data_IF_256342513867
#
_entry.id   IF_256342513867
#
_cell.length_a   1.000
_cell.length_b   1.000
_cell.length_c   1.000
_cell.angle_alpha   90.00
_cell.angle_beta   90.00
_cell.angle_gamma   90.00
#
_symmetry.space_group_name_H-M   'P 1'
#
loop_
_entity.id
_entity.type
_entity.pdbx_description
1 polymer ?
#
# COMPACT_ATOMS: atom_id res chain seq x y z
N UNK A 1 10.71 -59.36 -27.72
CA UNK A 1 10.27 -58.15 -27.35
C UNK A 1 10.35 -57.55 -26.45
N UNK A 2 11.30 -56.61 -25.69
CA UNK A 2 12.31 -55.94 -24.82
C UNK A 2 11.31 -55.73 -23.36
N UNK A 3 11.86 -56.44 -22.30
CA UNK A 3 11.15 -56.02 -20.77
C UNK A 3 11.46 -54.37 -20.67
N UNK A 4 12.46 -54.00 -21.47
CA UNK A 4 12.58 -52.39 -21.36
C UNK A 4 11.32 -51.94 -21.35
N UNK A 5 10.48 -52.34 -22.90
CA UNK A 5 9.58 -51.43 -23.31
C UNK A 5 8.25 -51.16 -22.30
N UNK A 6 8.35 -52.41 -21.29
CA UNK A 6 7.24 -52.98 -20.78
C UNK A 6 7.23 -51.80 -19.43
N UNK A 7 8.32 -51.74 -18.63
CA UNK A 7 8.67 -50.96 -17.84
C UNK A 7 8.40 -49.24 -18.21
N UNK A 8 9.27 -48.86 -19.32
CA UNK A 8 8.75 -47.64 -20.02
C UNK A 8 7.11 -46.99 -19.99
N UNK A 9 6.32 -48.01 -20.42
CA UNK A 9 5.08 -47.82 -20.34
C UNK A 9 4.58 -48.10 -19.21
N UNK A 10 4.66 -48.98 -18.23
CA UNK A 10 4.47 -48.69 -16.87
C UNK A 10 4.74 -46.89 -16.31
N UNK A 11 6.17 -46.97 -16.07
CA UNK A 11 6.46 -45.90 -15.53
C UNK A 11 5.58 -44.59 -16.62
N UNK A 12 5.36 -44.18 -17.71
CA UNK A 12 4.53 -43.41 -18.24
C UNK A 12 3.06 -43.47 -17.82
N UNK A 13 2.28 -44.63 -17.79
CA UNK A 13 1.13 -44.52 -16.82
C UNK A 13 1.06 -44.19 -15.44
N UNK A 14 1.86 -44.34 -14.84
CA UNK A 14 2.19 -43.97 -13.36
C UNK A 14 2.60 -42.41 -13.38
N UNK A 15 3.15 -41.67 -14.15
CA UNK A 15 3.72 -40.58 -14.24
C UNK A 15 2.16 -39.88 -14.46
N UNK A 16 1.15 -40.21 -15.67
CA UNK A 16 0.26 -40.11 -16.10
C UNK A 16 -0.72 -39.45 -14.88
N UNK A 17 -0.82 -40.57 -14.23
CA UNK A 17 -1.69 -40.87 -12.82
C UNK A 17 -1.49 -39.92 -11.94
N UNK A 18 0.26 -39.17 -11.82
CA UNK A 18 0.47 -38.64 -10.83
C UNK A 18 0.73 -37.00 -11.29
N UNK A 19 0.57 -36.64 -12.42
CA UNK A 19 0.64 -35.16 -13.21
C UNK A 19 -1.13 -35.22 -13.72
N UNK A 20 -1.69 -36.44 -13.67
CA UNK A 20 -3.70 -36.04 -13.54
C UNK A 20 -4.09 -35.85 -12.04
N UNK A 21 -3.07 -36.74 -10.80
CA UNK A 21 -3.63 -35.95 -10.00
C UNK A 21 -2.97 -34.96 -9.11
N UNK A 22 -2.44 -34.32 -9.79
CA UNK A 22 -1.99 -32.85 -9.58
C UNK A 22 -2.97 -32.12 -10.43
N UNK A 23 -4.01 -31.60 -9.46
CA UNK A 23 -5.06 -30.78 -10.10
C UNK A 23 -4.62 -29.69 -9.79
N UNK A 24 -4.33 -28.72 -10.49
CA UNK A 24 -3.42 -27.51 -10.57
C UNK A 24 -4.95 -26.51 -10.86
N UNK A 25 -6.06 -27.21 -10.43
CA UNK A 25 -7.25 -26.41 -10.45
C UNK A 25 -7.29 -25.26 -9.31
N UNK A 26 -6.89 -24.21 -9.11
CA UNK A 26 -7.31 -23.31 -7.98
C UNK A 26 -8.40 -24.29 -7.73
N UNK A 27 -8.04 -24.41 -5.81
CA UNK A 27 -9.33 -24.62 -5.10
C UNK A 27 -10.33 -23.29 -5.16
N UNK A 28 -11.77 -23.49 -6.22
CA UNK A 28 -12.45 -21.65 -6.13
C UNK A 28 -13.28 -21.77 -4.85
N UNK A 29 -13.35 -22.55 -4.15
CA UNK A 29 -13.50 -22.76 -2.74
C UNK A 29 -13.36 -21.65 -2.08
N UNK A 30 -11.89 -21.73 -2.47
CA UNK A 30 -10.57 -20.41 -1.60
C UNK A 30 -10.73 -19.00 -2.19
N UNK A 31 -10.85 -19.23 -3.86
CA UNK A 31 -10.92 -18.23 -4.11
C UNK A 31 -12.27 -17.05 -4.09
N UNK A 32 -13.50 -18.17 -4.06
CA UNK A 32 -14.73 -17.29 -3.62
C UNK A 32 -14.67 -17.13 -2.19
N UNK A 33 -13.99 -17.83 -0.85
CA UNK A 33 -13.80 -17.47 -0.04
C UNK A 33 -12.74 -16.14 0.79
N UNK A 34 -12.05 -15.96 0.03
CA UNK A 34 -10.93 -14.68 -0.46
C UNK A 34 -12.14 -13.40 -1.02
N UNK A 35 -12.88 -14.14 -2.21
CA UNK A 35 -13.20 -12.62 -3.01
C UNK A 35 -14.48 -12.16 -1.61
N UNK A 36 -14.89 -13.00 -1.08
CA UNK A 36 -16.35 -12.83 0.47
C UNK A 36 -15.39 -12.45 1.65
N UNK A 37 -14.54 -12.51 1.98
CA UNK A 37 -13.49 -11.82 2.76
C UNK A 37 -13.26 -9.96 2.03
N UNK A 38 -13.09 -10.17 0.70
CA UNK A 38 -12.43 -8.74 0.71
C UNK A 38 -14.01 -8.28 -0.31
N UNK A 39 -14.84 -8.89 -0.35
CA UNK A 39 -16.36 -7.76 -0.42
C UNK A 39 -16.27 -7.62 1.25
N UNK A 40 -16.65 -8.40 2.02
CA UNK A 40 -16.71 -8.02 3.64
C UNK A 40 -15.64 -6.89 4.12
N UNK A 41 -14.77 -6.72 3.52
CA UNK A 41 -13.83 -5.36 3.73
C UNK A 41 -14.27 -4.37 2.94
N UNK A 42 -15.47 -3.77 3.12
CA UNK A 42 -15.86 -2.38 2.39
C UNK A 42 -15.51 -1.55 3.47
N UNK A 43 -13.96 -1.32 2.76
CA UNK A 43 -13.45 0.21 2.96
C UNK A 43 -14.47 0.78 2.65
N UNK A 44 -14.95 2.00 3.17
CA UNK A 44 -15.60 3.48 3.48
C UNK A 44 -15.16 4.15 2.44
N UNK A 45 -15.98 4.05 0.90
CA UNK A 45 -15.33 4.76 -0.42
C UNK A 45 -15.87 5.89 -0.09
N UNK A 46 -16.79 6.35 0.77
CA UNK A 46 -16.77 8.25 0.97
C UNK A 46 -16.43 8.35 2.56
N UNK A 47 -15.23 8.65 2.86
CA UNK A 47 -14.48 9.12 3.89
C UNK A 47 -15.00 10.74 4.24
N UNK A 48 -16.01 11.10 5.57
CA UNK A 48 -15.89 12.35 5.65
C UNK A 48 -15.25 13.29 5.78
N UNK A 49 -14.07 12.64 6.23
CA UNK A 49 -12.95 13.76 6.43
C UNK A 49 -11.89 12.79 6.57
N UNK A 50 -10.46 13.78 6.10
CA UNK A 50 -8.63 13.09 5.78
C UNK A 50 -8.34 12.52 6.64
N UNK A 51 -8.61 12.38 8.17
CA UNK A 51 -8.11 11.42 9.18
C UNK A 51 -8.53 10.26 9.06
N UNK A 52 -10.00 9.80 8.61
CA UNK A 52 -11.11 8.65 7.99
C UNK A 52 -10.65 8.15 6.99
N UNK A 53 -9.93 8.50 6.10
CA UNK A 53 -9.55 8.11 4.38
C UNK A 53 -7.70 8.17 5.41
N UNK A 54 -7.40 8.37 6.04
CA UNK A 54 -5.92 7.66 6.55
C UNK A 54 -5.83 6.75 7.25
N UNK A 55 -6.79 6.77 8.30
CA UNK A 55 -7.30 5.64 8.86
C UNK A 55 -7.25 4.38 8.08
N UNK A 56 -8.60 4.79 7.06
CA UNK A 56 -8.70 3.61 6.09
C UNK A 56 -7.54 3.18 5.09
N UNK A 57 -6.72 4.21 4.75
CA UNK A 57 -5.38 3.65 4.09
C UNK A 57 -4.64 3.03 4.68
N UNK A 58 -4.67 3.46 6.05
CA UNK A 58 -3.45 2.76 7.02
C UNK A 58 -3.71 1.20 7.23
N UNK A 59 -4.95 1.10 6.94
CA UNK A 59 -5.55 -0.59 7.15
C UNK A 59 -5.58 -1.41 6.10
N UNK A 60 -5.92 -0.37 4.90
CA UNK A 60 -6.06 -0.95 3.43
C UNK A 60 -4.47 -1.37 2.82
N UNK A 61 -3.29 -0.98 3.26
CA UNK A 61 -1.55 -1.28 2.85
C UNK A 61 -1.33 -1.75 4.03
N UNK A 62 -2.00 -1.88 5.47
CA UNK A 62 -1.01 -2.74 6.52
C UNK A 62 0.03 -2.34 6.55
N UNK A 63 -0.03 -0.97 6.85
CA UNK A 63 0.85 -0.23 7.45
C UNK A 63 1.15 0.24 9.20
N UNK A 64 1.91 0.85 9.81
CA UNK A 64 1.75 0.43 10.92
C UNK A 64 1.18 2.96 11.11
N UNK A 65 1.59 3.74 10.25
CA UNK A 65 1.60 4.57 10.90
C UNK A 65 1.00 5.47 9.31
N UNK A 66 0.82 6.08 8.72
CA UNK A 66 0.40 7.47 7.90
C UNK A 66 0.79 8.74 8.06
N UNK A 67 1.69 9.84 8.16
CA UNK A 67 1.21 10.74 8.79
C UNK A 67 1.56 11.92 7.49
N UNK A 68 1.00 12.93 7.13
CA UNK A 68 0.99 13.82 6.10
C UNK A 68 1.11 15.45 6.43
N UNK A 69 2.20 15.87 5.94
CA UNK A 69 2.74 17.12 5.98
C UNK A 69 2.44 18.34 4.97
N UNK A 70 2.80 19.13 5.02
CA UNK A 70 2.83 20.33 3.61
C UNK A 70 4.46 20.80 4.04
N UNK A 71 4.89 21.30 2.88
CA UNK A 71 6.31 21.42 2.75
C UNK A 71 7.11 22.32 3.93
N UNK A 72 5.99 22.99 4.25
CA UNK A 72 6.64 23.83 5.90
C UNK A 72 6.71 23.40 7.02
N UNK A 73 6.48 22.03 7.37
CA UNK A 73 6.06 21.18 7.84
C UNK A 73 5.10 21.37 9.28
N UNK A 74 4.15 21.70 8.72
CA UNK A 74 2.43 21.59 9.40
C UNK A 74 2.01 20.34 8.85
N UNK A 75 1.58 19.66 10.34
CA UNK A 75 0.84 18.66 9.79
C UNK A 75 -0.61 18.68 9.43
N UNK A 76 -1.02 17.83 8.14
CA UNK A 76 -2.25 17.76 7.50
C UNK A 76 -2.92 16.44 8.43
N UNK A 77 -2.54 15.79 8.38
CA UNK A 77 -3.10 14.87 9.00
C UNK A 77 -2.50 13.77 9.46
N UNK A 78 -2.51 13.12 10.56
CA UNK A 78 -2.03 11.72 11.04
C UNK A 78 -3.17 10.43 11.72
N UNK A 79 -2.53 9.18 10.94
CA UNK A 79 -3.34 8.22 11.38
C UNK A 79 -2.84 8.06 13.08
N UNK A 80 -2.12 8.19 13.47
CA UNK A 80 -1.51 8.30 14.88
C UNK A 80 -1.13 9.85 15.66
N UNK A 81 -1.73 9.33 16.96
CA UNK A 81 -1.80 10.77 17.67
C UNK A 81 -0.38 11.42 18.07
N UNK A 82 0.56 11.07 17.79
CA UNK A 82 2.06 11.45 17.89
C UNK A 82 2.57 11.74 16.45
N UNK A 83 1.68 12.26 15.71
CA UNK A 83 2.48 12.71 13.97
C UNK A 83 3.00 13.96 13.88
N UNK A 84 3.10 15.16 14.77
CA UNK A 84 3.35 16.47 14.83
C UNK A 84 5.27 16.30 14.99
N UNK A 85 5.58 15.84 15.95
CA UNK A 85 6.84 15.52 15.96
C UNK A 85 7.63 14.80 15.55
N UNK A 86 6.65 13.51 14.50
CA UNK A 86 6.89 12.53 13.74
C UNK A 86 7.23 13.34 12.42
N UNK A 87 6.45 14.40 11.87
CA UNK A 87 6.23 15.41 10.63
C UNK A 87 7.73 16.08 11.13
N UNK A 88 7.76 16.83 12.15
CA UNK A 88 8.56 17.79 11.77
C UNK A 88 10.65 16.85 11.59
N UNK A 89 10.90 16.35 12.17
CA UNK A 89 12.19 15.30 12.39
C UNK A 89 12.23 14.53 10.96
N UNK A 90 10.71 14.20 10.27
CA UNK A 90 10.86 13.37 9.17
C UNK A 90 11.25 14.24 8.08
N UNK A 91 10.36 15.27 8.10
CA UNK A 91 10.72 16.34 7.20
C UNK A 91 11.73 17.14 7.10
N UNK A 92 12.27 17.59 8.28
CA UNK A 92 13.90 18.09 8.17
C UNK A 92 14.63 16.77 8.02
N UNK A 93 15.17 15.78 7.98
CA UNK A 93 15.30 14.70 7.45
C UNK A 93 15.68 14.66 6.11
N UNK A 94 14.49 14.60 5.33
CA UNK A 94 14.16 14.92 3.75
C UNK A 94 14.19 15.88 3.65
N UNK A 95 14.48 16.88 3.95
CA UNK A 95 15.02 18.34 3.21
C UNK A 95 16.75 18.27 3.38
N UNK A 96 17.39 17.47 4.20
CA UNK A 96 18.77 17.30 4.23
C UNK A 96 19.05 16.71 3.39
N UNK A 97 18.16 15.13 3.01
CA UNK A 97 18.84 14.69 2.01
C UNK A 97 18.58 14.74 1.05
N UNK A 98 17.72 15.73 0.33
CA UNK A 98 17.36 16.51 -0.56
C UNK A 98 18.54 17.89 -1.08
N UNK A 99 18.92 18.46 0.05
CA UNK A 99 19.49 19.17 0.36
C UNK A 99 21.35 18.17 -0.19
N UNK A 100 21.59 17.43 -0.01
CA UNK A 100 22.93 16.49 0.03
C UNK A 100 22.60 15.87 -1.60
N UNK A 101 21.70 14.94 -1.80
CA UNK A 101 21.02 14.20 -3.08
C UNK A 101 20.07 15.05 -3.61
N UNK A 102 20.39 16.10 -4.55
CA UNK A 102 19.04 16.77 -5.73
C UNK A 102 18.30 15.68 -6.18
N UNK A 103 17.07 15.76 -6.12
CA UNK A 103 16.27 15.25 -7.25
C UNK A 103 16.09 13.13 -6.44
N UNK A 104 16.09 13.48 -4.95
CA UNK A 104 15.73 12.36 -4.64
C UNK A 104 14.43 12.02 -4.51
N UNK A 105 13.50 10.77 -4.85
CA UNK A 105 11.97 10.65 -5.31
C UNK A 105 11.70 10.57 -3.84
N UNK A 106 12.64 9.41 -3.08
CA UNK A 106 11.86 8.44 -1.80
C UNK A 106 13.06 8.19 -1.18
N UNK A 107 12.95 7.89 0.36
CA UNK A 107 13.90 7.72 1.16
C UNK A 107 13.55 6.69 2.22
N UNK A 108 14.06 5.94 2.13
CA UNK A 108 13.60 4.33 2.66
C UNK A 108 14.73 4.24 3.70
N UNK A 109 14.51 4.18 5.27
CA UNK A 109 14.90 3.84 6.85
C UNK A 109 14.76 2.69 7.05
N UNK A 110 14.93 1.46 7.34
CA UNK A 110 15.12 0.42 7.72
C UNK A 110 15.31 0.88 9.47
N UNK A 111 14.36 0.85 10.40
CA UNK A 111 14.90 0.77 11.81
C UNK A 111 14.34 -0.10 12.64
N UNK A 112 14.72 -0.84 13.22
CA UNK A 112 14.56 -1.93 13.91
C UNK A 112 13.04 -1.99 14.60
N UNK A 113 11.56 -2.56 14.54
CA UNK A 113 11.67 -3.50 13.28
C UNK A 113 10.99 -3.12 12.25
N UNK A 114 10.54 -1.47 11.96
CA UNK A 114 10.00 -1.27 10.82
C UNK A 114 10.73 -0.72 10.21
N UNK A 115 10.19 0.13 8.53
CA UNK A 115 10.60 1.09 8.01
C UNK A 115 9.94 2.49 7.50
N UNK A 116 10.76 3.20 7.69
CA UNK A 116 10.03 4.54 7.98
C UNK A 116 10.75 5.33 6.37
N UNK A 117 9.19 5.43 5.54
CA UNK A 117 9.50 5.81 4.19
C UNK A 117 8.98 6.96 4.42
N UNK A 118 9.87 8.14 3.45
CA UNK A 118 9.67 9.77 3.45
C UNK A 118 9.70 9.71 1.95
N UNK A 119 8.71 10.78 1.66
CA UNK A 119 8.62 10.78 0.24
C UNK A 119 7.67 12.13 0.42
N UNK A 120 8.15 12.98 -1.17
CA UNK A 120 7.34 14.11 -1.68
C UNK A 120 6.21 13.59 -2.84
N UNK A 121 5.10 14.17 -2.92
CA UNK A 121 4.25 14.30 -3.51
C UNK A 121 3.47 15.06 -3.42
N UNK A 122 3.54 16.21 -4.71
CA UNK A 122 3.03 17.62 -5.45
C UNK A 122 3.81 18.59 -3.84
N UNK A 123 3.30 19.22 -3.47
CA UNK A 123 2.94 20.36 -2.11
C UNK A 123 3.42 19.46 -0.84
N UNK A 124 3.42 18.38 -0.91
CA UNK A 124 3.25 17.39 0.37
C UNK A 124 4.06 16.35 0.54
N UNK A 125 4.64 16.22 2.10
CA UNK A 125 5.33 15.12 2.03
C UNK A 125 5.07 13.82 2.84
N UNK A 126 4.66 13.26 2.62
CA UNK A 126 4.22 11.58 2.94
C UNK A 126 5.81 10.62 3.96
N UNK A 127 4.91 10.57 5.09
CA UNK A 127 5.39 9.55 5.87
C UNK A 127 4.89 8.53 6.57
N UNK A 128 5.78 7.42 6.14
CA UNK A 128 5.22 6.45 6.47
C UNK A 128 5.77 5.45 7.19
N UNK A 129 5.12 4.65 8.19
CA UNK A 129 5.54 3.49 8.80
C UNK A 129 5.28 2.43 8.46
N UNK A 130 6.08 1.11 8.31
CA UNK A 130 5.54 -0.54 8.28
C UNK A 130 6.74 -1.33 8.28
N UNK A 131 6.09 -2.46 9.03
CA UNK A 131 6.88 -3.68 9.03
C UNK A 131 7.94 -4.32 7.47
N UNK A 132 7.01 -3.79 6.60
CA UNK A 132 7.62 -4.23 5.38
C UNK A 132 7.89 -2.57 4.51
N UNK A 133 8.84 -2.65 3.66
CA UNK A 133 8.93 -1.66 2.33
C UNK A 133 8.03 -1.81 1.42
N UNK A 134 7.38 -0.46 0.80
CA UNK A 134 6.15 -0.52 0.20
C UNK A 134 7.21 -0.29 -1.34
N UNK A 135 6.50 -0.49 -2.29
CA UNK A 135 7.19 0.12 -3.87
C UNK A 135 6.78 1.58 -4.03
N UNK A 136 7.21 1.99 -5.30
CA UNK A 136 7.22 3.40 -5.57
C UNK A 136 5.93 3.46 -5.98
N UNK A 137 5.83 2.54 -6.56
CA UNK A 137 3.89 2.36 -6.71
C UNK A 137 2.73 2.36 -5.56
N UNK A 138 3.04 1.58 -4.86
CA UNK A 138 2.37 1.91 -3.71
C UNK A 138 2.09 3.07 -2.95
N UNK A 139 3.56 3.69 -2.87
CA UNK A 139 3.61 4.96 -2.29
C UNK A 139 2.58 6.00 -2.94
N UNK A 140 2.95 5.89 -4.40
CA UNK A 140 2.13 6.85 -5.32
C UNK A 140 0.82 6.90 -5.30
N UNK A 141 -0.02 5.30 -5.00
CA UNK A 141 -1.14 4.99 -4.98
C UNK A 141 -2.04 5.47 -3.49
N UNK A 142 -1.02 5.39 -2.64
CA UNK A 142 -1.63 6.14 -1.36
C UNK A 142 -1.63 7.64 -1.38
N UNK A 143 -0.59 8.42 -2.44
CA UNK A 143 -1.06 10.18 -2.28
C UNK A 143 -2.19 10.34 -3.31
N UNK A 144 -1.81 9.87 -4.35
CA UNK A 144 -3.12 9.94 -5.43
C UNK A 144 -4.32 10.01 -4.96
N UNK A 145 -4.75 8.84 -3.94
CA UNK A 145 -6.24 8.43 -2.92
C UNK A 145 -6.36 10.06 -1.91
N UNK A 146 -4.74 10.36 -1.55
CA UNK A 146 -5.04 11.34 -0.50
C UNK A 146 -4.92 12.52 -1.64
N UNK A 147 -4.49 12.62 -2.97
CA UNK A 147 -4.78 14.05 -3.53
C UNK A 147 -5.97 14.07 -4.29
N UNK A 148 -6.67 13.34 -4.90
CA UNK A 148 -7.80 13.09 -4.59
C UNK A 148 -9.13 13.59 -4.37
N UNK A 149 -9.21 13.23 -3.13
CA UNK A 149 -9.83 13.10 -2.26
C UNK A 149 -9.82 14.87 -1.75
N UNK A 150 -8.70 15.57 -1.31
CA UNK A 150 -8.14 16.93 -1.28
C UNK A 150 -9.05 17.95 -2.54
N UNK A 151 -8.71 17.21 -3.95
CA UNK A 151 -9.53 17.70 -4.90
C UNK A 151 -10.50 17.73 -4.71
N UNK A 152 -11.66 16.76 -4.47
CA UNK A 152 -12.37 16.75 -4.45
C UNK A 152 -13.57 17.76 -2.80
N UNK A 153 -13.08 17.34 -2.24
CA UNK A 153 -13.40 18.49 -0.62
C UNK A 153 -13.18 19.81 -1.30
N UNK A 154 -12.19 20.86 -1.62
CA UNK A 154 -12.25 22.18 -2.46
C UNK A 154 -12.45 22.22 -3.16
N UNK A 155 -13.72 21.35 -4.39
CA UNK A 155 -14.42 21.65 -5.45
C UNK A 155 -15.53 21.56 -4.75
N UNK A 156 -16.18 20.99 -3.54
CA UNK A 156 -16.90 21.19 -2.77
C UNK A 156 -17.57 22.08 -2.24
N UNK A 157 -16.44 22.85 -1.58
CA UNK A 157 -16.24 24.15 -0.38
C UNK A 157 -16.45 25.39 -1.76
N UNK A 158 -15.66 25.07 -2.89
CA UNK A 158 -15.62 26.24 -3.88
C UNK A 158 -17.12 26.37 -4.73
N UNK A 159 -18.11 25.69 -4.75
CA UNK A 159 -19.25 25.22 -4.83
C UNK A 159 -20.05 27.07 -4.89
N UNK A 160 -20.40 27.19 -5.20
CA UNK A 160 -21.97 28.67 -4.75
C UNK A 160 -22.40 27.83 -4.03
N UNK A 161 -22.89 28.39 -2.85
CA UNK A 161 -24.09 28.12 -2.09
C UNK A 161 -25.44 28.13 -2.98
N UNK A 162 -25.85 27.36 -3.34
CA UNK A 162 -27.46 27.47 -3.87
C UNK A 162 -28.77 27.78 -3.00
N UNK A 163 -28.65 29.64 -3.01
CA UNK A 163 -29.11 29.97 -2.87
C UNK A 163 -31.01 29.73 -2.47
#
# INVERSE_FOLDING_TARGET
MGVRQFIGNALRGFAQTVLDMDDTRVPQEHLVALQDLLARQAFNQAPSDLKELVEGLRRKHIVDSISISQTNGSLLASSTGNGASEVITASALFNYVQSEIPKSEVVLIKASPSWNMLFKYNSKIFIIKAPMHLTTIELRAISNEVEEFLIRAKKEADAPAKG
#
